data_IF_707364804095
#
_entry.id   IF_707364804095
#
_cell.length_a   1.000
_cell.length_b   1.000
_cell.length_c   1.000
_cell.angle_alpha   90.00
_cell.angle_beta   90.00
_cell.angle_gamma   90.00
#
_symmetry.space_group_name_H-M   'P 1'
#
loop_
_entity.id
_entity.type
_entity.pdbx_description
1 polymer ?
#
# COMPACT_ATOMS: atom_id res chain seq x y z
N UNK A 1 -15.68 13.85 16.59
CA UNK A 1 -14.83 12.51 16.09
C UNK A 1 -13.68 13.25 15.15
N UNK A 2 -12.33 12.90 15.11
CA UNK A 2 -11.32 14.22 14.83
C UNK A 2 -11.80 14.09 13.29
N UNK A 3 -11.66 14.38 12.57
CA UNK A 3 -11.56 14.42 10.89
C UNK A 3 -10.10 13.84 10.65
N UNK A 4 -10.63 12.63 10.12
CA UNK A 4 -9.55 11.72 9.29
C UNK A 4 -8.97 13.09 8.24
N UNK A 5 -7.40 13.19 8.35
CA UNK A 5 -7.24 13.99 7.26
C UNK A 5 -7.63 13.51 5.80
N UNK A 6 -7.82 14.67 4.64
CA UNK A 6 -8.49 14.29 3.60
C UNK A 6 -6.99 13.79 2.65
N UNK A 7 -6.14 13.05 2.95
CA UNK A 7 -5.30 12.19 2.45
C UNK A 7 -6.03 11.24 2.03
N UNK A 8 -5.73 11.30 0.56
CA UNK A 8 -6.11 10.35 -0.13
C UNK A 8 -5.26 9.99 -1.25
N UNK A 9 -4.08 9.36 -1.27
CA UNK A 9 -2.85 8.76 -2.56
C UNK A 9 -3.50 8.39 -3.36
N UNK A 10 -4.22 7.87 -3.40
CA UNK A 10 -5.32 7.93 -4.98
C UNK A 10 -5.72 8.76 -5.94
N UNK A 11 -5.63 10.04 -5.19
CA UNK A 11 -5.75 11.13 -5.93
C UNK A 11 -5.04 11.65 -6.78
N UNK A 12 -3.59 11.84 -6.80
CA UNK A 12 -2.56 12.23 -6.95
C UNK A 12 -1.48 10.87 -7.55
N UNK A 13 -2.11 10.18 -7.64
CA UNK A 13 -0.99 8.25 -7.61
C UNK A 13 -0.06 8.36 -8.27
N UNK A 14 0.53 8.55 -9.48
CA UNK A 14 1.77 9.32 -9.75
C UNK A 14 2.75 9.86 -9.24
N UNK A 15 2.18 11.17 -8.46
CA UNK A 15 3.18 11.84 -7.69
C UNK A 15 3.46 10.86 -6.14
N UNK A 16 2.25 10.80 -5.96
CA UNK A 16 2.15 10.00 -4.39
C UNK A 16 3.01 8.80 -4.61
N UNK A 17 3.71 7.92 -5.56
CA UNK A 17 4.29 7.02 -6.14
C UNK A 17 5.77 7.79 -5.58
N UNK A 18 6.22 8.21 -6.11
CA UNK A 18 7.23 9.22 -6.07
C UNK A 18 7.64 9.03 -4.12
N UNK A 19 6.67 9.92 -3.73
CA UNK A 19 6.97 10.28 -2.16
C UNK A 19 7.12 8.93 -1.54
N UNK A 20 5.96 7.77 -1.87
CA UNK A 20 6.08 6.44 -0.98
C UNK A 20 7.24 5.84 -1.37
N UNK A 21 7.62 5.31 -2.59
CA UNK A 21 8.47 4.69 -3.13
C UNK A 21 9.94 4.99 -2.46
N UNK A 22 10.19 6.21 -1.81
CA UNK A 22 11.19 6.67 -0.98
C UNK A 22 11.70 6.03 0.09
N UNK A 23 10.42 4.88 0.33
CA UNK A 23 10.58 4.43 1.72
C UNK A 23 11.43 3.15 1.38
N UNK A 24 12.23 2.76 2.95
CA UNK A 24 13.14 1.23 3.01
C UNK A 24 12.19 0.21 2.71
N UNK A 25 12.42 -0.84 2.23
CA UNK A 25 11.91 -2.72 2.30
C UNK A 25 11.28 -2.55 3.64
N UNK A 26 12.57 -2.17 4.64
CA UNK A 26 11.67 -2.49 6.24
C UNK A 26 10.27 -1.63 6.99
N UNK A 27 10.42 -0.53 6.08
CA UNK A 27 9.06 0.26 6.33
C UNK A 27 8.04 -0.27 5.53
N UNK A 28 8.43 -0.51 4.49
CA UNK A 28 6.76 -1.48 3.89
C UNK A 28 7.01 -2.36 4.54
N UNK A 29 7.30 -3.33 4.89
CA UNK A 29 7.38 -4.23 5.65
C UNK A 29 6.76 -4.12 6.75
N UNK A 30 7.13 -3.37 7.71
CA UNK A 30 6.24 -2.94 8.80
C UNK A 30 4.42 -2.61 8.47
N UNK A 31 4.51 -1.82 7.20
CA UNK A 31 2.97 -1.24 6.77
C UNK A 31 2.75 -2.29 6.67
N UNK A 32 2.86 -2.80 5.78
CA UNK A 32 1.77 -4.27 4.71
C UNK A 32 1.59 -5.54 6.21
N UNK A 33 2.68 -6.07 7.03
CA UNK A 33 2.06 -6.63 7.98
C UNK A 33 1.44 -6.16 9.60
N UNK A 34 0.97 -4.93 9.10
CA UNK A 34 0.46 -4.72 10.77
C UNK A 34 -0.79 -4.36 10.25
N UNK A 35 -1.67 -5.41 11.21
CA UNK A 35 -3.35 -5.65 10.89
C UNK A 35 -4.00 -4.73 11.08
N UNK A 36 -3.79 -4.02 12.02
CA UNK A 36 -4.04 -2.69 12.75
C UNK A 36 -4.53 -1.60 11.98
N UNK A 37 -3.20 -1.36 11.41
CA UNK A 37 -3.71 -0.27 9.95
C UNK A 37 -4.79 -0.50 8.93
N UNK A 38 -4.67 -2.18 8.65
CA UNK A 38 -5.59 -2.56 7.49
C UNK A 38 -7.19 -2.89 7.51
N UNK A 39 -7.40 -3.44 9.36
CA UNK A 39 -8.30 -3.72 9.86
C UNK A 39 -9.19 -2.33 10.54
N UNK A 40 -8.30 -1.59 10.97
CA UNK A 40 -8.93 -0.39 11.32
C UNK A 40 -9.41 0.57 9.89
N UNK A 41 -8.99 0.03 8.47
CA UNK A 41 -9.77 1.07 7.92
C UNK A 41 -8.74 2.12 7.95
N UNK A 42 -7.31 2.10 8.57
CA UNK A 42 -6.60 3.34 8.14
C UNK A 42 -6.14 3.22 6.63
N UNK A 43 -5.70 2.10 6.32
CA UNK A 43 -5.06 1.94 4.47
C UNK A 43 -6.07 2.43 3.87
N UNK A 44 -7.21 2.05 3.97
CA UNK A 44 -8.64 2.40 3.28
C UNK A 44 -8.72 4.10 3.02
N UNK A 45 -8.86 4.39 4.16
CA UNK A 45 -8.59 6.22 4.20
C UNK A 45 -7.64 7.14 3.82
N UNK A 46 -6.32 6.39 3.45
CA UNK A 46 -5.27 6.87 2.88
C UNK A 46 -5.43 6.32 1.67
N UNK A 47 -5.56 5.44 0.87
CA UNK A 47 -5.68 4.43 -0.25
C UNK A 47 -7.12 4.06 -0.23
N UNK A 48 -8.25 4.98 -0.95
CA UNK A 48 -9.97 4.62 -0.91
C UNK A 48 -9.71 3.41 -2.03
N UNK A 49 -9.45 3.52 -2.86
CA UNK A 49 -9.60 2.49 -4.31
C UNK A 49 -8.06 1.18 -4.37
N UNK A 50 -7.09 1.77 -4.10
CA UNK A 50 -5.97 0.79 -3.44
C UNK A 50 -5.33 1.15 -5.28
N UNK A 51 -5.63 2.42 -5.80
CA UNK A 51 -4.52 1.94 -7.12
C UNK A 51 -3.63 1.92 -7.25
N UNK A 52 -2.88 3.54 -6.09
CA UNK A 52 -1.60 3.74 -5.07
C UNK A 52 -1.16 2.42 -5.07
N UNK A 53 -1.77 1.64 -4.36
CA UNK A 53 -0.88 0.24 -3.85
C UNK A 53 -0.91 -0.96 -4.74
N UNK A 54 -1.40 -0.47 -5.76
CA UNK A 54 -1.32 -1.54 -7.16
C UNK A 54 -0.24 -1.18 -8.36
N UNK A 55 -0.06 0.31 -8.09
CA UNK A 55 1.74 0.55 -8.78
C UNK A 55 2.74 0.18 -7.41
N UNK A 56 2.35 0.64 -6.38
CA UNK A 56 3.33 -0.03 -5.50
C UNK A 56 3.47 -1.76 -5.67
N UNK A 57 2.68 -2.58 -5.83
CA UNK A 57 2.78 -4.04 -5.88
C UNK A 57 3.46 -4.34 -7.33
N UNK A 58 3.29 -3.20 -8.36
CA UNK A 58 3.54 -3.48 -9.84
C UNK A 58 5.34 -3.33 -9.47
N UNK A 59 5.54 -2.30 -8.73
CA UNK A 59 7.15 -1.75 -8.46
C UNK A 59 7.47 -2.85 -7.82
N UNK A 60 7.13 -3.39 -7.02
CA UNK A 60 7.88 -4.50 -6.02
C UNK A 60 8.38 -5.63 -7.02
N UNK A 61 7.26 -5.86 -7.65
CA UNK A 61 7.18 -6.96 -8.39
C UNK A 61 8.28 -7.13 -10.24
N UNK A 62 8.56 -5.91 -10.39
CA UNK A 62 9.55 -5.63 -11.15
C UNK A 62 11.00 -5.75 -10.38
N UNK A 63 11.22 -5.88 -9.33
CA UNK A 63 12.64 -6.41 -8.40
C UNK A 63 12.74 -7.31 -8.63
N UNK A 64 13.98 -7.58 -9.32
CA UNK A 64 14.13 -9.05 -8.92
C UNK A 64 14.58 -10.00 -7.64
N UNK A 65 15.20 -8.99 -6.42
CA UNK A 65 15.72 -9.23 -5.61
C UNK A 65 14.71 -10.03 -4.59
N UNK A 66 15.42 -10.36 -3.30
CA UNK A 66 14.31 -11.69 -2.09
C UNK A 66 13.50 -10.43 -1.28
N UNK A 67 14.31 -9.43 -0.89
CA UNK A 67 13.13 -8.67 -0.40
C UNK A 67 11.85 -7.85 -1.21
N UNK A 68 12.21 -7.20 -2.26
CA UNK A 68 10.79 -7.27 -2.91
C UNK A 68 9.93 -8.36 -3.21
N UNK A 69 10.15 -9.58 -3.17
CA UNK A 69 9.75 -10.88 -3.89
C UNK A 69 8.60 -11.23 -2.50
N UNK A 70 9.33 -10.82 -1.31
CA UNK A 70 8.39 -10.86 0.28
C UNK A 70 7.52 -9.83 -0.30
N UNK A 71 7.94 -8.57 0.16
CA UNK A 71 6.42 -7.32 0.00
C UNK A 71 5.62 -7.62 -1.11
N UNK A 72 6.34 -7.62 -2.45
CA UNK A 72 4.73 -8.36 -3.37
C UNK A 72 4.06 -9.31 -3.14
N UNK A 73 4.40 -10.50 -2.25
CA UNK A 73 3.56 -11.71 -2.22
C UNK A 73 2.89 -11.26 -0.99
N UNK A 74 3.23 -10.23 0.56
CA UNK A 74 2.41 -9.73 1.58
C UNK A 74 1.30 -8.66 0.77
N UNK A 75 2.03 -7.87 -0.42
CA UNK A 75 0.95 -7.10 -0.40
C UNK A 75 -0.38 -7.32 -1.35
N UNK A 76 0.05 -8.57 -2.39
CA UNK A 76 -0.87 -8.48 -2.90
C UNK A 76 -1.97 -9.41 -2.29
N UNK A 77 -1.33 -10.24 -1.21
CA UNK A 77 -2.31 -10.89 0.03
C UNK A 77 -3.36 -9.87 0.86
N UNK A 78 -2.99 -8.59 0.85
CA UNK A 78 -3.53 -7.71 1.50
C UNK A 78 -4.77 -7.16 0.51
N UNK A 79 -4.55 -7.17 -0.40
CA UNK A 79 -5.02 -5.99 -1.59
C UNK A 79 -6.35 -6.78 -1.42
N UNK A 80 -6.16 -8.48 -1.85
CA UNK A 80 -7.16 -9.39 -1.81
C UNK A 80 -8.18 -9.30 -0.80
N UNK A 81 -7.59 -9.21 0.23
CA UNK A 81 -8.54 -9.28 1.60
C UNK A 81 -9.29 -8.12 1.61
N UNK A 82 -8.65 -6.76 1.16
CA UNK A 82 -9.16 -5.66 1.56
C UNK A 82 -9.39 -4.72 0.38
N UNK A 83 -9.71 -4.71 -0.71
CA UNK A 83 -9.87 -4.40 -2.06
C UNK A 83 -10.50 -4.79 -3.24
N UNK A 84 -11.60 -6.20 -2.46
CA UNK A 84 -11.93 -7.27 -4.03
C UNK A 84 -12.41 -6.52 -5.03
N UNK A 85 -12.14 -6.37 -6.12
CA UNK A 85 -12.50 -5.77 -7.06
C UNK A 85 -13.70 -6.74 -7.63
N UNK A 86 -14.60 -6.24 -8.20
CA UNK A 86 -16.20 -6.59 -8.32
C UNK A 86 -16.21 -6.92 -9.73
#
# INVERSE_FOLDING_TARGET
MPDLPEINFDLTHQESLQDILGLDNRIWHRIITNDILWDQGIMKALFKDGTTLLLVLDYFRSRETPPYRVLSKALSSRLQEHYPMD
#
